data_IF_770409275332
#
_entry.id   IF_770409275332
#
_cell.length_a   1.000
_cell.length_b   1.000
_cell.length_c   1.000
_cell.angle_alpha   90.00
_cell.angle_beta   90.00
_cell.angle_gamma   90.00
#
_symmetry.space_group_name_H-M   'P 1'
#
loop_
_entity.id
_entity.type
_entity.pdbx_description
1 polymer ?
#
# COMPACT_ATOMS: atom_id res chain seq x y z
N UNK A 1 -7.23 21.98 -1.54
CA UNK A 1 -7.96 22.14 -0.44
C UNK A 1 -7.35 21.36 1.03
N UNK A 2 -5.96 21.01 1.13
CA UNK A 2 -5.40 20.70 2.44
C UNK A 2 -5.88 19.11 2.63
N UNK A 3 -6.50 18.54 2.10
CA UNK A 3 -6.86 17.10 2.04
C UNK A 3 -5.07 16.44 2.24
N UNK A 4 -4.15 16.14 1.21
CA UNK A 4 -3.14 15.36 1.58
C UNK A 4 -2.39 16.31 2.58
N UNK A 5 -2.41 17.28 2.79
CA UNK A 5 -2.00 17.78 4.45
C UNK A 5 -2.15 17.02 5.64
N UNK A 6 -3.64 17.09 5.42
CA UNK A 6 -4.20 16.49 6.66
C UNK A 6 -4.35 14.25 6.73
N UNK A 7 -4.37 13.81 5.46
CA UNK A 7 -4.03 12.53 5.21
C UNK A 7 -2.86 12.25 5.54
N UNK A 8 -1.82 13.12 5.34
CA UNK A 8 0.06 12.84 6.23
C UNK A 8 -0.10 13.24 7.14
N UNK A 9 -0.61 14.16 7.74
CA UNK A 9 -0.68 14.10 9.47
C UNK A 9 -1.30 12.91 10.11
N UNK A 10 -2.56 12.29 9.63
CA UNK A 10 -2.96 10.98 9.92
C UNK A 10 -2.20 10.00 10.21
N UNK A 11 -1.50 9.59 8.59
CA UNK A 11 -0.58 8.76 8.66
C UNK A 11 0.78 8.89 9.29
N UNK A 12 1.09 9.86 9.89
CA UNK A 12 2.30 10.42 10.86
C UNK A 12 3.22 10.76 9.80
N UNK A 13 3.23 10.87 8.37
CA UNK A 13 4.20 11.77 8.00
C UNK A 13 4.18 13.53 8.23
N UNK A 14 3.32 14.16 8.46
CA UNK A 14 3.51 15.56 8.92
C UNK A 14 3.35 15.47 10.14
N UNK A 15 4.06 16.66 10.89
CA UNK A 15 3.36 16.93 12.74
C UNK A 15 2.26 17.84 12.32
N UNK A 16 1.07 17.86 13.57
CA UNK A 16 -0.05 19.01 13.43
C UNK A 16 0.86 20.23 13.88
N UNK A 17 1.09 21.49 13.38
CA UNK A 17 1.42 22.79 14.28
C UNK A 17 0.72 22.89 15.34
N UNK A 18 -0.11 22.73 15.65
CA UNK A 18 -1.07 22.64 16.71
C UNK A 18 -2.06 21.35 17.37
N UNK A 19 -2.23 20.95 18.47
CA UNK A 19 -3.46 19.86 18.81
C UNK A 19 -2.28 18.52 18.82
N UNK A 20 -2.99 17.55 18.84
CA UNK A 20 -2.43 15.93 18.24
C UNK A 20 -3.44 15.01 17.69
N UNK A 21 -2.71 14.10 17.06
CA UNK A 21 -3.21 12.81 16.75
C UNK A 21 -3.37 11.32 17.15
N UNK A 22 -4.16 11.14 17.81
CA UNK A 22 -3.93 9.84 18.57
C UNK A 22 -4.16 8.38 17.59
N UNK A 23 -3.42 7.48 17.31
CA UNK A 23 -3.47 6.79 16.30
C UNK A 23 -3.98 5.02 16.89
N UNK A 24 -4.80 3.92 16.50
CA UNK A 24 -4.88 3.10 17.09
C UNK A 24 -3.46 1.96 17.68
N UNK A 25 -3.41 1.32 18.23
CA UNK A 25 -2.55 0.29 18.21
C UNK A 25 -2.80 -0.64 17.08
N UNK A 26 -1.39 -0.98 16.45
CA UNK A 26 -1.55 -0.96 14.77
C UNK A 26 -1.16 -0.09 13.71
N UNK A 27 -1.26 1.11 14.17
CA UNK A 27 -0.88 2.06 12.89
C UNK A 27 -1.71 1.77 11.75
N UNK A 28 -1.56 3.02 11.02
CA UNK A 28 -2.57 3.46 9.72
C UNK A 28 -1.60 2.61 8.51
N UNK A 29 -2.00 1.89 8.01
CA UNK A 29 -1.61 1.89 6.03
C UNK A 29 -2.31 2.98 5.56
N UNK A 30 -0.81 3.73 4.72
CA UNK A 30 -0.85 4.27 3.27
C UNK A 30 -0.30 3.97 2.29
N UNK A 31 -1.60 4.49 1.42
CA UNK A 31 -1.00 4.01 0.09
C UNK A 31 -0.77 5.30 -0.35
N UNK A 32 0.03 5.64 -0.87
CA UNK A 32 0.94 6.65 -2.04
C UNK A 32 0.39 6.28 -3.38
N UNK A 33 -0.38 7.52 -3.90
CA UNK A 33 -1.42 7.81 -4.45
C UNK A 33 -0.10 7.70 -6.29
N UNK A 34 0.42 7.77 -6.43
CA UNK A 34 1.31 7.73 -7.30
C UNK A 34 2.74 7.82 -7.61
N UNK A 35 3.65 6.60 -6.91
CA UNK A 35 4.76 6.32 -7.76
C UNK A 35 4.69 6.06 -9.34
N UNK A 36 5.21 7.13 -10.05
CA UNK A 36 5.90 6.80 -10.91
C UNK A 36 6.90 5.60 -10.48
N UNK A 37 6.13 4.70 -10.99
CA UNK A 37 7.53 3.47 -10.65
C UNK A 37 8.10 3.31 -12.04
N UNK A 38 9.37 3.75 -11.36
CA UNK A 38 10.37 3.75 -12.54
C UNK A 38 10.49 2.45 -13.46
N UNK A 39 10.40 2.58 -14.82
CA UNK A 39 9.81 1.51 -15.75
C UNK A 39 11.73 0.72 -15.83
N UNK A 40 12.57 1.09 -15.28
CA UNK A 40 13.58 0.95 -15.13
C UNK A 40 13.77 0.00 -14.08
N UNK A 41 12.62 -0.70 -13.23
CA UNK A 41 12.65 -1.11 -11.82
C UNK A 41 11.64 -2.67 -12.16
N UNK A 42 12.31 -3.70 -12.36
CA UNK A 42 11.77 -5.28 -12.83
C UNK A 42 11.10 -5.42 -11.36
N UNK A 43 9.80 -4.95 -11.25
CA UNK A 43 8.84 -5.16 -10.26
C UNK A 43 7.85 -5.73 -10.58
N UNK A 44 7.57 -6.90 -10.16
CA UNK A 44 6.49 -7.82 -10.49
C UNK A 44 4.93 -6.90 -9.14
N UNK A 45 3.63 -7.33 -9.92
CA UNK A 45 2.47 -7.05 -8.83
C UNK A 45 2.85 -7.60 -7.45
N UNK A 46 3.09 -8.81 -7.11
CA UNK A 46 3.45 -9.80 -6.14
C UNK A 46 4.44 -8.61 -5.55
N UNK A 47 5.45 -8.54 -5.90
CA UNK A 47 6.61 -7.41 -5.25
C UNK A 47 6.15 -6.28 -4.57
N UNK A 48 5.44 -5.60 -5.38
CA UNK A 48 4.99 -3.98 -4.99
C UNK A 48 4.04 -4.44 -3.99
N UNK A 49 2.98 -4.97 -3.99
CA UNK A 49 1.97 -5.93 -2.47
C UNK A 49 2.73 -6.06 -1.48
N UNK A 50 3.93 -7.09 -1.52
CA UNK A 50 4.63 -7.77 -0.84
C UNK A 50 5.53 -6.01 0.22
N UNK A 51 6.20 -5.42 -0.53
CA UNK A 51 6.58 -4.30 -0.13
C UNK A 51 5.42 -3.17 0.99
N UNK A 52 4.18 -3.92 1.59
CA UNK A 52 3.38 -3.74 1.96
C UNK A 52 3.62 -4.18 3.38
N UNK A 53 4.82 -5.16 3.31
CA UNK A 53 5.07 -6.00 4.99
C UNK A 53 6.24 -5.67 5.00
N UNK A 54 6.91 -4.36 4.83
CA UNK A 54 8.03 -3.79 4.92
C UNK A 54 7.53 -2.45 6.38
N UNK A 55 6.49 -2.29 6.47
CA UNK A 55 5.88 -1.32 7.72
C UNK A 55 5.61 -2.24 8.96
N UNK A 56 5.47 -3.52 8.87
CA UNK A 56 5.33 -4.36 10.00
C UNK A 56 6.50 -5.34 10.24
N UNK A 57 7.16 -5.49 9.19
CA UNK A 57 8.60 -6.50 9.95
C UNK A 57 9.36 -5.86 9.47
N UNK A 58 10.11 -4.79 8.94
CA UNK A 58 11.07 -3.64 8.58
C UNK A 58 11.46 -4.49 7.56
N UNK A 59 12.25 -2.96 7.42
CA UNK A 59 12.99 -2.96 5.57
C UNK A 59 13.97 -4.35 5.14
N UNK A 60 14.89 -5.20 6.40
CA UNK A 60 15.46 -5.54 5.81
C UNK A 60 15.21 -7.30 6.37
N UNK A 61 13.81 -7.12 7.19
CA UNK A 61 13.47 -8.46 7.45
C UNK A 61 13.05 -9.68 6.09
N UNK A 62 13.00 -10.57 6.05
CA UNK A 62 12.97 -11.48 5.26
C UNK A 62 11.19 -12.06 5.34
N UNK A 63 10.47 -12.01 4.27
CA UNK A 63 8.99 -12.38 4.46
C UNK A 63 9.02 -13.88 4.94
N UNK A 64 8.36 -13.97 6.14
CA UNK A 64 8.03 -15.36 6.57
C UNK A 64 6.61 -16.13 5.34
N UNK A 65 6.30 -17.36 6.13
CA UNK A 65 5.35 -18.00 5.72
C UNK A 65 3.61 -17.38 5.51
N UNK A 66 3.66 -16.40 7.13
CA UNK A 66 2.57 -15.86 7.14
C UNK A 66 2.57 -14.26 6.53
N UNK A 67 3.73 -14.11 5.81
CA UNK A 67 3.60 -12.70 5.03
C UNK A 67 3.29 -12.99 3.47
N UNK A 68 3.68 -14.32 2.73
CA UNK A 68 3.57 -14.89 1.75
C UNK A 68 1.95 -15.00 1.90
N UNK A 69 0.99 -15.52 3.06
CA UNK A 69 -0.18 -15.56 2.92
C UNK A 69 -1.18 -14.50 3.01
N UNK A 70 -0.60 -13.11 3.84
CA UNK A 70 -0.92 -12.15 3.76
C UNK A 70 -1.01 -11.20 2.41
N UNK A 71 0.07 -11.13 1.73
CA UNK A 71 0.20 -10.83 -0.01
C UNK A 71 -0.86 -11.68 -0.23
N UNK A 72 -1.04 -12.90 -0.47
CA UNK A 72 -1.81 -13.63 -1.51
C UNK A 72 -3.05 -13.40 -1.17
N UNK A 73 -3.66 -13.25 0.31
CA UNK A 73 -5.36 -12.56 1.00
C UNK A 73 -5.40 -11.38 0.14
N UNK A 74 -4.84 -10.47 -0.30
CA UNK A 74 -4.68 -9.38 -0.21
C UNK A 74 -5.17 -9.25 -1.96
N UNK A 75 -4.59 -9.80 -2.67
CA UNK A 75 -4.45 -9.91 -3.82
C UNK A 75 -5.69 -10.41 -4.05
N UNK A 76 -5.99 -11.46 -3.69
CA UNK A 76 -7.19 -12.39 -4.05
C UNK A 76 -8.56 -11.19 -3.62
N UNK A 77 -8.58 -10.66 -2.64
CA UNK A 77 -9.35 -10.29 -1.87
C UNK A 77 -9.78 -8.79 -2.79
N UNK A 78 -9.03 -8.06 -3.97
CA UNK A 78 -9.01 -7.17 -5.20
C UNK A 78 -8.87 -7.69 -6.65
N UNK A 79 -9.18 -9.25 -6.79
CA UNK A 79 -9.40 -10.18 -7.90
C UNK A 79 -7.65 -9.61 -9.15
N UNK A 80 -6.60 -9.46 -8.24
CA UNK A 80 -5.54 -9.65 -9.46
C UNK A 80 -4.39 -10.75 -9.04
N UNK A 81 -4.83 -11.54 -7.90
CA UNK A 81 -3.98 -12.56 -8.16
C UNK A 81 -3.46 -13.30 -9.17
N UNK A 82 -4.05 -13.39 -10.94
CA UNK A 82 -3.68 -14.16 -12.07
C UNK A 82 -2.32 -12.77 -12.36
N UNK A 83 -2.44 -11.46 -11.77
CA UNK A 83 -1.17 -10.46 -12.50
C UNK A 83 -0.25 -10.74 -12.13
N UNK A 84 0.12 -11.38 -10.88
CA UNK A 84 0.77 -11.57 -9.46
C UNK A 84 2.49 -11.61 -10.17
N UNK A 85 2.56 -12.21 -11.44
CA UNK A 85 3.97 -12.23 -11.95
C UNK A 85 4.01 -11.50 -13.18
N UNK A 86 2.89 -10.55 -13.44
CA UNK A 86 2.99 -9.20 -14.40
C UNK A 86 3.61 -8.10 -14.26
N UNK A 87 4.48 -7.68 -14.94
CA UNK A 87 5.25 -6.08 -13.96
C UNK A 87 4.71 -5.09 -13.84
N UNK A 88 4.14 -4.26 -12.56
CA UNK A 88 3.41 -3.28 -12.39
C UNK A 88 3.43 -1.96 -13.48
N UNK A 89 4.69 -1.92 -14.20
CA UNK A 89 4.26 -0.93 -15.20
C UNK A 89 3.55 -1.06 -16.72
N UNK A 90 3.33 -2.58 -16.47
CA UNK A 90 2.25 -2.94 -17.62
C UNK A 90 0.35 -3.29 -17.13
N UNK A 91 0.50 -2.71 -16.43
CA UNK A 91 -0.62 -2.87 -15.60
C UNK A 91 -1.72 -1.82 -16.35
N UNK A 92 -3.16 -2.04 -16.54
CA UNK A 92 -3.88 -0.98 -16.97
C UNK A 92 -3.71 -0.11 -15.76
N UNK A 93 -4.64 1.16 -15.83
CA UNK A 93 -4.90 2.11 -14.47
C UNK A 93 -5.77 1.32 -13.56
N UNK A 94 -6.77 1.02 -13.53
CA UNK A 94 -7.86 0.04 -12.95
C UNK A 94 -6.84 -1.07 -12.11
N UNK A 95 -6.27 -2.14 -12.86
CA UNK A 95 -5.49 -3.34 -11.96
C UNK A 95 -4.20 -2.84 -11.12
N UNK A 96 -3.38 -1.73 -11.93
CA UNK A 96 -2.72 -1.09 -11.10
C UNK A 96 -3.01 -0.36 -9.78
N UNK A 97 -4.45 0.48 -9.83
CA UNK A 97 -5.09 0.85 -9.28
C UNK A 97 -5.51 -0.03 -7.49
N UNK A 98 -6.18 -1.52 -8.45
CA UNK A 98 -5.80 -2.65 -6.96
C UNK A 98 -4.93 -2.99 -6.49
N UNK A 99 -3.98 -3.52 -7.72
CA UNK A 99 -2.80 -2.96 -6.64
C UNK A 99 -2.03 -2.90 -5.24
N UNK A 100 -2.24 -1.67 -5.68
CA UNK A 100 -1.51 -0.33 -4.60
C UNK A 100 -3.19 -0.82 -3.49
N UNK A 101 -3.99 -0.90 -3.93
CA UNK A 101 -5.28 -1.57 -2.70
C UNK A 101 -4.62 -2.64 -2.22
N UNK A 102 -4.31 -3.44 -2.50
CA UNK A 102 -3.79 -4.62 -2.51
C UNK A 102 -2.45 -4.82 -1.45
N UNK A 103 -1.77 -3.48 -1.84
CA UNK A 103 -0.43 -3.02 -0.98
C UNK A 103 -1.10 -2.97 0.42
N UNK A 104 -1.80 -2.16 0.22
CA UNK A 104 -2.49 -1.23 1.62
C UNK A 104 -2.93 -2.52 2.49
N UNK A 105 -3.67 -3.48 1.71
CA UNK A 105 -4.54 -4.58 2.55
C UNK A 105 -3.54 -5.48 2.95
N UNK A 106 -2.51 -5.98 2.54
CA UNK A 106 -0.73 -6.56 2.95
C UNK A 106 -0.42 -5.93 4.06
N UNK A 107 -0.76 -5.05 4.47
CA UNK A 107 -0.10 -3.97 5.63
C UNK A 107 -0.61 -4.55 7.11
N UNK A 108 -1.69 -5.06 7.07
CA UNK A 108 -2.55 -5.88 8.19
C UNK A 108 -2.89 -4.70 9.43
N UNK A 109 -2.74 -3.30 8.86
CA UNK A 109 -3.36 -2.38 9.47
C UNK A 109 -5.01 -2.21 10.02
N UNK A 110 -5.01 -1.55 11.06
CA UNK A 110 -6.35 -1.59 11.30
C UNK A 110 -7.56 -0.12 10.35
N UNK A 111 -6.61 0.48 10.04
CA UNK A 111 -6.85 1.74 9.05
C UNK A 111 -6.51 1.78 7.78
N UNK A 112 -6.95 1.79 6.87
CA UNK A 112 -6.44 2.10 5.74
C UNK A 112 -7.14 3.31 5.13
N UNK A 113 -6.27 4.07 4.84
CA UNK A 113 -6.18 5.45 4.40
C UNK A 113 -5.89 5.60 2.73
N UNK A 114 -6.41 5.98 2.21
CA UNK A 114 -6.55 6.29 0.93
C UNK A 114 -6.32 7.60 0.58
N UNK A 115 -5.44 8.04 -0.21
CA UNK A 115 -5.76 9.77 -0.47
C UNK A 115 -6.49 9.78 -2.08
N UNK A 116 -7.97 9.76 -1.78
CA UNK A 116 -8.68 10.31 -3.12
C UNK A 116 -8.62 8.69 -4.41
N UNK A 117 -9.72 8.06 -4.76
CA UNK A 117 -9.69 6.85 -4.91
C UNK A 117 -10.76 7.20 -6.47
N UNK A 118 -10.42 6.24 -7.33
CA UNK A 118 -11.63 5.73 -8.54
C UNK A 118 -11.81 6.82 -9.65
N UNK A 119 -11.44 7.85 -10.28
CA UNK A 119 -11.91 8.59 -11.46
C UNK A 119 -11.63 7.25 -12.82
N UNK A 120 -12.61 6.98 -12.88
CA UNK A 120 -12.82 6.57 -14.13
C UNK A 120 -13.24 7.28 -15.04
#
# INVERSE_FOLDING_TARGET
SGKSTLLRAIAGIAEPAVGSIRRPRGGVAFVLQSTDVDRSLPLTVRDAVAMGRFATRGMFAPLRAEDRRAVDRAMEQVQIADLARRQIHDLSGGQRQRAFVAQGLAQDAPILLLDEPVSA
#
